data_IF_742176849213
#
_entry.id   IF_742176849213
#
_cell.length_a   1.000
_cell.length_b   1.000
_cell.length_c   1.000
_cell.angle_alpha   90.00
_cell.angle_beta   90.00
_cell.angle_gamma   90.00
#
_symmetry.space_group_name_H-M   'P 1'
#
loop_
_entity.id
_entity.type
_entity.pdbx_description
1 polymer ?
#
# COMPACT_ATOMS: atom_id res chain seq x y z
N UNK A 1 25.64 -13.04 -0.49
CA UNK A 1 24.69 -12.21 0.00
C UNK A 1 25.18 -12.36 1.35
N UNK A 2 24.77 -11.45 2.06
CA UNK A 2 24.99 -11.30 3.50
C UNK A 2 24.34 -12.31 4.72
N UNK A 3 24.88 -12.89 5.71
CA UNK A 3 23.61 -13.99 6.60
C UNK A 3 22.59 -13.24 6.79
N UNK A 4 22.66 -11.96 7.52
CA UNK A 4 21.71 -11.09 7.57
C UNK A 4 20.26 -10.80 6.62
N UNK A 5 21.00 -10.56 5.31
CA UNK A 5 19.88 -10.75 4.39
C UNK A 5 19.28 -12.01 3.87
N UNK A 6 20.13 -13.35 4.42
CA UNK A 6 18.92 -14.30 4.15
C UNK A 6 18.03 -14.72 5.41
N UNK A 7 18.44 -14.50 6.52
CA UNK A 7 17.17 -14.13 7.85
C UNK A 7 16.12 -13.33 7.58
N UNK A 8 16.47 -11.99 6.99
CA UNK A 8 15.53 -11.07 6.34
C UNK A 8 14.57 -11.91 5.03
N UNK A 9 14.97 -12.12 4.25
CA UNK A 9 14.10 -12.94 3.35
C UNK A 9 13.33 -14.35 3.49
N UNK A 10 13.79 -15.38 4.73
CA UNK A 10 13.72 -16.22 5.40
C UNK A 10 12.51 -15.52 6.33
N UNK A 11 12.41 -14.87 6.82
CA UNK A 11 11.36 -13.97 7.93
C UNK A 11 10.30 -13.43 6.84
N UNK A 12 10.61 -12.69 5.58
CA UNK A 12 9.74 -12.14 4.76
C UNK A 12 8.75 -13.03 4.68
N UNK A 13 9.71 -14.10 3.84
CA UNK A 13 8.57 -15.55 3.38
C UNK A 13 7.88 -16.42 4.32
N UNK A 14 8.44 -16.38 5.44
CA UNK A 14 7.09 -16.71 6.70
C UNK A 14 6.23 -15.76 6.58
N UNK A 15 6.23 -14.31 6.65
CA UNK A 15 5.59 -13.41 7.12
C UNK A 15 4.50 -13.59 5.89
N UNK A 16 4.66 -13.34 4.61
CA UNK A 16 3.80 -13.61 3.32
C UNK A 16 3.08 -14.36 3.92
N UNK A 17 3.06 -15.66 4.27
CA UNK A 17 2.44 -17.18 4.56
C UNK A 17 1.95 -17.22 5.31
N UNK A 18 1.75 -16.31 6.58
CA UNK A 18 1.13 -16.42 8.14
C UNK A 18 1.73 -17.36 8.73
N UNK A 19 3.41 -17.72 8.37
CA UNK A 19 4.20 -18.40 8.94
C UNK A 19 4.99 -18.43 10.22
N UNK A 20 5.39 -18.86 11.02
CA UNK A 20 7.17 -18.63 11.98
C UNK A 20 7.96 -19.09 11.31
N UNK A 21 9.63 -18.68 11.21
CA UNK A 21 10.29 -19.32 11.45
C UNK A 21 10.88 -19.93 12.47
N UNK A 22 11.81 -21.37 11.92
CA UNK A 22 12.07 -22.52 12.21
C UNK A 22 13.20 -21.72 12.75
N UNK A 23 14.08 -20.62 13.33
CA UNK A 23 15.17 -21.02 13.70
C UNK A 23 15.80 -21.08 14.93
N UNK A 24 16.37 -22.64 15.02
CA UNK A 24 17.03 -23.25 16.60
C UNK A 24 18.26 -22.08 16.91
N UNK A 25 18.87 -22.31 16.21
CA UNK A 25 20.31 -21.43 16.41
C UNK A 25 20.29 -19.75 16.64
N UNK A 26 21.10 -19.86 17.99
CA UNK A 26 21.25 -18.33 18.78
C UNK A 26 21.66 -17.56 17.57
N UNK A 27 20.43 -15.91 17.85
CA UNK A 27 21.50 -15.06 16.55
C UNK A 27 22.30 -13.97 17.22
N UNK A 28 23.20 -13.40 17.12
CA UNK A 28 23.92 -12.44 17.66
C UNK A 28 22.87 -10.85 17.90
N UNK A 29 23.03 -10.39 18.82
CA UNK A 29 22.51 -9.08 18.76
C UNK A 29 22.59 -8.16 17.62
N UNK A 30 23.23 -7.81 16.89
CA UNK A 30 23.60 -7.08 15.95
C UNK A 30 22.88 -7.80 14.97
N UNK A 31 22.62 -9.19 14.74
CA UNK A 31 22.05 -9.60 13.75
C UNK A 31 20.59 -9.57 13.80
N UNK A 32 19.74 -9.39 15.19
CA UNK A 32 18.85 -8.62 15.46
C UNK A 32 18.10 -7.66 15.22
N UNK A 33 19.18 -6.50 15.09
CA UNK A 33 19.33 -5.10 14.91
C UNK A 33 19.02 -4.86 13.42
N UNK A 34 20.22 -4.81 13.21
CA UNK A 34 20.00 -5.11 11.52
C UNK A 34 18.92 -6.04 11.11
N UNK A 35 18.53 -6.69 11.38
CA UNK A 35 16.98 -7.39 10.59
C UNK A 35 15.97 -6.19 10.93
N UNK A 36 15.63 -5.70 12.40
CA UNK A 36 14.51 -5.37 13.02
C UNK A 36 14.71 -3.68 11.96
N UNK A 37 16.37 -3.16 11.63
CA UNK A 37 16.47 -1.68 11.55
C UNK A 37 16.11 -1.81 9.33
N UNK A 38 16.67 -3.07 8.79
CA UNK A 38 15.68 -3.58 7.27
C UNK A 38 14.48 -3.22 7.52
N UNK A 39 13.68 -3.99 8.52
CA UNK A 39 12.14 -4.46 8.09
C UNK A 39 11.71 -2.87 8.71
N UNK A 40 12.15 -2.21 9.12
CA UNK A 40 12.05 -0.55 9.06
C UNK A 40 11.79 0.38 8.02
N UNK A 41 13.25 0.62 7.51
CA UNK A 41 13.18 0.86 6.54
C UNK A 41 12.42 0.29 5.24
N UNK A 42 12.12 -0.96 5.11
CA UNK A 42 11.33 -1.64 3.98
C UNK A 42 9.53 -1.11 4.65
N UNK A 43 9.11 -0.86 5.45
CA UNK A 43 7.92 -0.36 6.05
C UNK A 43 7.72 -1.81 5.98
N UNK A 44 7.72 -3.05 6.61
CA UNK A 44 7.55 -4.18 7.15
C UNK A 44 7.53 -4.66 8.38
N UNK A 45 8.16 -3.84 9.31
CA UNK A 45 8.54 -4.42 10.68
C UNK A 45 7.55 -5.13 11.42
N UNK A 46 6.04 -4.68 11.45
CA UNK A 46 5.36 -5.79 12.26
C UNK A 46 5.02 -6.96 11.07
N UNK A 47 5.46 -7.34 10.23
CA UNK A 47 5.30 -8.69 9.42
C UNK A 47 6.58 -9.69 10.31
N UNK A 48 7.17 -8.83 9.52
CA UNK A 48 8.67 -9.55 10.41
C UNK A 48 9.08 -9.75 11.83
N UNK A 49 8.48 -9.18 12.81
CA UNK A 49 8.52 -9.12 13.93
C UNK A 49 7.30 -10.17 14.55
N UNK A 50 6.05 -10.42 13.88
CA UNK A 50 5.20 -11.66 14.27
C UNK A 50 6.03 -13.03 13.63
N UNK A 51 6.20 -12.75 12.30
CA UNK A 51 6.95 -14.33 12.21
C UNK A 51 8.14 -14.50 12.91
N UNK A 52 9.15 -13.79 13.72
CA UNK A 52 10.27 -14.36 14.00
C UNK A 52 9.93 -14.54 15.52
N UNK A 53 8.99 -13.99 16.24
CA UNK A 53 9.40 -13.58 18.20
C UNK A 53 8.96 -14.99 18.48
N UNK A 54 8.38 -15.88 18.40
CA UNK A 54 8.14 -17.36 18.61
C UNK A 54 8.92 -18.34 18.09
N UNK A 55 9.85 -17.78 17.66
CA UNK A 55 11.06 -18.91 17.34
C UNK A 55 11.88 -19.25 18.38
N UNK A 56 12.77 -20.46 18.34
CA UNK A 56 13.66 -20.69 19.20
C UNK A 56 14.42 -19.81 19.57
N UNK A 57 15.17 -19.15 18.19
CA UNK A 57 16.34 -17.97 18.20
C UNK A 57 15.69 -17.19 19.15
N UNK A 58 14.73 -16.57 18.85
CA UNK A 58 14.11 -15.32 19.84
C UNK A 58 13.69 -15.67 21.48
N UNK A 59 13.39 -17.04 22.29
CA UNK A 59 13.36 -17.16 23.29
C UNK A 59 15.10 -17.05 23.90
N UNK A 60 16.05 -17.22 23.01
CA UNK A 60 17.57 -16.88 23.41
C UNK A 60 17.86 -15.74 23.25
N UNK A 61 16.79 -14.30 22.94
CA UNK A 61 18.11 -13.20 22.52
C UNK A 61 17.60 -12.44 23.41
N UNK A 62 18.51 -11.71 24.06
CA UNK A 62 18.38 -10.95 25.24
C UNK A 62 16.65 -9.99 25.42
N UNK A 63 15.86 -10.14 25.90
CA UNK A 63 14.77 -9.33 25.83
C UNK A 63 14.67 -7.35 25.69
N UNK A 64 16.30 -6.87 25.80
CA UNK A 64 16.70 -5.97 25.79
C UNK A 64 16.50 -5.08 24.30
N UNK A 65 16.56 -6.61 23.72
CA UNK A 65 17.33 -6.39 21.80
C UNK A 65 16.05 -6.32 21.00
N UNK A 66 14.66 -7.31 21.49
CA UNK A 66 13.63 -7.71 20.64
C UNK A 66 12.58 -6.30 21.23
N UNK A 67 12.45 -6.08 22.57
CA UNK A 67 11.74 -5.11 23.49
C UNK A 67 11.70 -3.95 22.68
N UNK A 68 12.13 -3.20 21.75
CA UNK A 68 12.67 -1.80 21.15
C UNK A 68 11.33 -2.23 19.80
N UNK A 69 12.13 -3.20 18.99
CA UNK A 69 11.53 -3.52 17.76
C UNK A 69 9.51 -4.24 18.11
N UNK A 70 9.41 -4.62 19.44
CA UNK A 70 8.18 -5.05 19.82
C UNK A 70 7.04 -4.00 20.03
N UNK A 71 7.90 -2.93 20.81
CA UNK A 71 7.01 -1.52 21.15
C UNK A 71 7.34 -0.71 19.66
N UNK A 72 7.50 -1.06 18.81
CA UNK A 72 7.13 0.15 17.54
C UNK A 72 6.26 -0.77 16.75
N UNK A 73 6.46 -2.56 16.53
CA UNK A 73 5.64 -3.08 16.15
C UNK A 73 3.79 -2.50 17.09
N UNK A 74 3.97 -2.65 17.52
CA UNK A 74 2.39 -2.40 18.71
C UNK A 74 1.96 -0.71 18.13
N UNK A 75 2.92 -0.08 18.59
CA UNK A 75 2.92 1.81 17.88
C UNK A 75 1.72 1.55 16.58
N UNK A 76 3.03 0.80 15.78
CA UNK A 76 2.48 0.71 14.17
C UNK A 76 0.56 0.47 14.14
N UNK A 77 0.68 -1.11 14.99
CA UNK A 77 -0.74 -1.42 14.24
C UNK A 77 -1.75 -0.56 15.03
N UNK A 78 -1.38 0.01 16.46
CA UNK A 78 -2.47 0.57 16.73
C UNK A 78 -2.78 2.03 16.05
N UNK A 79 -1.87 2.57 15.75
CA UNK A 79 -1.65 3.91 14.41
C UNK A 79 -2.57 3.41 13.36
N UNK A 80 -2.53 2.00 12.43
CA UNK A 80 -3.26 1.64 11.43
C UNK A 80 -4.60 0.90 11.92
N UNK A 81 -4.60 1.00 13.22
CA UNK A 81 -6.34 0.33 13.44
C UNK A 81 -6.97 1.84 13.64
N UNK A 82 -6.75 2.70 14.14
CA UNK A 82 -6.98 3.97 14.29
C UNK A 82 -7.40 4.95 12.97
N UNK A 83 -6.52 4.80 11.97
CA UNK A 83 -6.49 5.32 10.63
C UNK A 83 -7.61 4.56 10.33
N UNK A 84 -7.76 3.77 9.55
CA UNK A 84 -8.95 2.53 9.15
C UNK A 84 -9.90 3.03 10.05
N UNK A 85 -10.65 3.07 11.35
CA UNK A 85 -11.17 3.74 11.95
C UNK A 85 -12.05 4.94 11.69
N UNK A 86 -11.05 5.83 11.18
CA UNK A 86 -11.04 7.25 10.62
C UNK A 86 -11.55 7.05 9.64
N UNK A 87 -10.85 6.22 8.54
CA UNK A 87 -11.32 6.14 6.92
C UNK A 87 -12.42 6.09 6.68
N UNK A 88 -13.09 4.79 7.20
CA UNK A 88 -14.39 4.09 7.10
C UNK A 88 -15.67 5.49 7.25
N UNK A 89 -15.83 5.71 7.56
CA UNK A 89 -16.55 7.04 8.23
C UNK A 89 -16.56 8.41 7.06
N UNK A 90 -15.21 8.60 7.17
CA UNK A 90 -15.36 9.50 6.06
C UNK A 90 -15.65 9.17 4.25
N UNK A 91 -15.16 8.07 3.85
CA UNK A 91 -15.33 7.18 2.66
C UNK A 91 -17.34 7.14 2.68
N UNK A 92 -17.61 6.20 3.87
CA UNK A 92 -19.08 6.39 4.05
C UNK A 92 -20.05 7.32 3.84
N UNK A 93 -19.41 8.54 4.21
CA UNK A 93 -19.87 9.73 4.15
C UNK A 93 -19.73 10.36 2.89
N UNK A 94 -18.80 10.35 2.21
CA UNK A 94 -18.87 10.63 0.96
C UNK A 94 -19.72 10.10 -0.37
N UNK A 95 -19.97 8.84 -0.01
CA UNK A 95 -20.52 7.63 -0.71
C UNK A 95 -22.31 8.13 -0.17
N UNK A 96 -22.51 8.60 0.54
CA UNK A 96 -23.84 9.16 0.70
C UNK A 96 -24.40 10.11 0.70
N UNK A 97 -23.33 11.00 0.14
CA UNK A 97 -23.09 12.60 -0.16
C UNK A 97 -23.12 12.58 -1.70
N UNK A 98 -23.21 11.20 -2.55
CA UNK A 98 -23.45 11.04 -3.68
C UNK A 98 -21.95 11.31 -4.67
N UNK A 99 -21.27 10.84 -4.06
CA UNK A 99 -19.47 10.31 -4.60
C UNK A 99 -18.98 9.56 -4.13
N UNK A 100 -18.48 8.46 -5.35
CA UNK A 100 -17.90 7.28 -5.15
C UNK A 100 -16.61 7.04 -5.43
N UNK A 101 -15.91 7.43 -4.88
CA UNK A 101 -14.47 7.49 -4.90
C UNK A 101 -14.20 5.93 -5.27
N UNK A 102 -12.91 5.49 -6.33
CA UNK A 102 -12.25 4.28 -6.20
C UNK A 102 -10.92 4.53 -4.98
N UNK A 103 -11.37 3.27 -4.45
CA UNK A 103 -9.85 3.36 -3.54
C UNK A 103 -8.98 2.54 -4.09
N UNK A 104 -8.02 2.93 -4.19
CA UNK A 104 -6.79 2.66 -5.28
C UNK A 104 -5.71 1.69 -4.61
N UNK A 105 -5.44 1.86 -3.64
CA UNK A 105 -4.05 1.31 -2.69
C UNK A 105 -4.95 1.42 -1.17
N UNK A 106 -4.13 1.96 0.24
CA UNK A 106 -4.28 1.94 1.25
C UNK A 106 -5.17 0.50 1.61
N UNK A 107 -6.42 0.71 2.12
CA UNK A 107 -7.60 -0.50 2.58
C UNK A 107 -7.56 -1.11 2.33
N UNK A 108 -7.52 -1.42 0.55
CA UNK A 108 -7.90 -2.39 -0.22
C UNK A 108 -6.34 -3.57 -0.16
N UNK A 109 -5.23 -2.81 -0.42
CA UNK A 109 -4.27 -3.42 0.00
C UNK A 109 -3.98 -4.06 1.50
N UNK A 110 -4.40 -3.44 2.02
CA UNK A 110 -3.94 -4.00 3.65
C UNK A 110 -5.07 -4.90 4.15
N UNK A 111 -6.34 -5.17 3.24
CA UNK A 111 -6.88 -6.15 3.56
C UNK A 111 -6.79 -7.88 2.77
N UNK A 112 -5.96 -7.61 2.12
CA UNK A 112 -5.16 -8.45 1.19
C UNK A 112 -3.68 -9.11 2.68
N UNK A 113 -3.34 -8.55 3.30
CA UNK A 113 -2.78 -9.27 4.34
C UNK A 113 -3.02 -9.96 5.12
N UNK A 114 -1.75 -11.08 6.05
CA UNK A 114 -2.52 -11.66 6.85
C UNK A 114 -3.09 -11.26 8.40
N UNK A 115 -2.27 -10.13 8.59
CA UNK A 115 -3.21 -8.90 9.42
C UNK A 115 -3.02 -7.78 8.55
N UNK A 116 -4.01 -6.88 8.08
CA UNK A 116 -4.44 -5.73 7.64
C UNK A 116 -3.94 -4.57 8.40
N UNK A 117 -3.66 -4.53 9.59
CA UNK A 117 -2.79 -3.67 10.56
C UNK A 117 -1.32 -3.79 10.51
N UNK A 118 -0.47 -4.35 9.64
CA UNK A 118 0.83 -5.24 9.60
C UNK A 118 1.28 -4.31 8.25
N UNK A 119 0.38 -3.90 7.58
CA UNK A 119 0.88 -2.76 6.39
C UNK A 119 0.42 -1.49 6.71
N UNK A 120 1.98 -1.10 6.77
CA UNK A 120 2.09 0.58 6.94
C UNK A 120 1.42 1.16 6.15
N UNK A 121 0.60 2.39 6.03
CA UNK A 121 0.28 3.31 5.19
C UNK A 121 0.28 4.52 5.68
N UNK A 122 0.74 5.60 4.75
CA UNK A 122 0.69 6.73 5.14
C UNK A 122 -0.67 7.61 4.91
N UNK A 123 -0.89 7.34 3.40
CA UNK A 123 -2.15 7.88 2.92
C UNK A 123 -2.87 6.89 2.60
N UNK A 124 -4.66 7.35 2.33
CA UNK A 124 -5.24 6.62 1.06
C UNK A 124 -5.40 7.52 -0.02
N UNK A 125 -5.39 6.96 -0.77
CA UNK A 125 -5.44 6.98 -1.97
C UNK A 125 -6.94 6.78 -3.20
N UNK A 126 -7.40 8.15 -3.11
CA UNK A 126 -9.16 8.09 -3.78
C UNK A 126 -9.16 8.38 -5.21
N UNK A 127 -9.08 7.93 -6.16
CA UNK A 127 -9.68 8.57 -7.64
C UNK A 127 -10.93 8.78 -8.18
N UNK A 128 -11.13 9.93 -8.39
CA UNK A 128 -12.33 10.29 -8.43
C UNK A 128 -12.57 11.08 -10.58
N UNK A 129 -13.61 10.96 -11.02
CA UNK A 129 -13.83 11.58 -12.14
C UNK A 129 -14.03 13.29 -12.07
N UNK A 130 -12.58 13.53 -12.52
CA UNK A 130 -12.31 15.20 -12.57
C UNK A 130 -13.82 15.79 -12.54
N UNK A 131 -15.22 15.46 -13.19
CA UNK A 131 -16.44 16.44 -12.92
C UNK A 131 -16.80 16.58 -11.75
N UNK A 132 -16.27 15.31 -10.35
CA UNK A 132 -16.85 15.41 -9.56
C UNK A 132 -15.78 16.01 -8.54
N UNK A 133 -14.61 16.07 -8.62
CA UNK A 133 -13.56 17.42 -7.76
C UNK A 133 -14.10 18.40 -7.07
N UNK A 134 -14.83 19.64 -7.20
CA UNK A 134 -15.20 20.13 -7.23
C UNK A 134 -15.76 19.86 -5.36
N UNK A 135 -17.28 19.31 -5.84
CA UNK A 135 -18.17 18.16 -4.85
C UNK A 135 -17.24 17.34 -4.36
N UNK A 136 -16.18 16.87 -4.33
CA UNK A 136 -15.77 16.03 -3.34
C UNK A 136 -14.68 16.76 -2.82
N UNK A 137 -13.86 18.09 -3.20
CA UNK A 137 -13.51 18.84 -2.10
C UNK A 137 -14.38 19.52 -1.21
N UNK A 138 -15.50 20.16 -1.81
CA UNK A 138 -16.48 20.77 -0.49
C UNK A 138 -16.85 19.79 0.43
N UNK A 139 -17.10 18.39 0.06
CA UNK A 139 -17.82 17.66 1.25
C UNK A 139 -16.73 17.47 1.83
N UNK A 140 -15.45 17.24 1.30
CA UNK A 140 -14.08 17.22 2.15
C UNK A 140 -13.86 18.43 3.61
N UNK A 141 -14.01 19.56 3.25
CA UNK A 141 -13.61 20.55 3.67
C UNK A 141 -14.84 20.71 4.81
N UNK A 142 -16.21 20.05 4.37
CA UNK A 142 -17.42 20.31 5.12
C UNK A 142 -17.35 19.24 6.32
N UNK A 143 -16.51 17.82 5.94
CA UNK A 143 -16.01 16.78 6.70
C UNK A 143 -14.96 17.55 7.56
N UNK A 144 -14.47 18.81 7.64
CA UNK A 144 -13.46 18.94 8.25
C UNK A 144 -11.60 18.62 8.16
N UNK A 145 -11.68 17.87 6.95
CA UNK A 145 -10.49 18.03 5.94
C UNK A 145 -9.87 19.34 5.55
N UNK A 146 -8.57 19.30 5.74
CA UNK A 146 -7.92 20.66 4.76
C UNK A 146 -7.22 20.16 4.11
N UNK A 147 -6.84 20.99 3.15
CA UNK A 147 -5.94 20.80 1.67
C UNK A 147 -4.47 21.32 2.15
N UNK A 148 -3.26 20.76 2.22
CA UNK A 148 -1.80 21.15 2.42
C UNK A 148 -1.76 22.47 1.37
N UNK A 149 -2.30 22.86 0.10
CA UNK A 149 -2.33 23.91 -1.22
C UNK A 149 -2.75 25.05 -0.63
N UNK A 150 -2.66 25.49 0.75
CA UNK A 150 -3.33 26.77 0.87
C UNK A 150 -3.40 27.77 0.37
N UNK A 151 -2.40 28.08 -0.46
CA UNK A 151 -2.16 29.11 -1.62
C UNK A 151 -2.61 29.00 -2.92
N UNK A 152 -3.27 27.93 -3.12
CA UNK A 152 -3.50 27.59 -4.67
C UNK A 152 -5.33 28.13 -4.33
N UNK A 153 -5.64 28.76 -5.62
CA UNK A 153 -7.04 29.17 -5.80
C UNK A 153 -7.56 27.81 -6.78
N UNK A 154 -8.97 27.77 -6.35
CA UNK A 154 -9.75 26.88 -6.86
C UNK A 154 -9.47 26.17 -8.40
N UNK A 155 -9.40 27.22 -9.26
CA UNK A 155 -8.63 27.22 -10.58
C UNK A 155 -6.97 26.36 -10.51
N UNK A 156 -6.15 26.23 -9.79
CA UNK A 156 -5.03 25.86 -9.54
C UNK A 156 -5.32 24.52 -9.00
N UNK A 157 -6.11 24.38 -8.15
CA UNK A 157 -6.25 23.24 -7.47
C UNK A 157 -7.12 22.11 -8.84
N UNK A 158 -7.85 22.44 -9.54
CA UNK A 158 -8.69 21.85 -10.45
C UNK A 158 -7.37 21.48 -11.36
N UNK A 159 -6.10 22.30 -11.97
CA UNK A 159 -4.80 21.87 -12.61
C UNK A 159 -4.26 20.58 -12.16
N UNK A 160 -4.16 20.76 -11.31
CA UNK A 160 -3.01 19.35 -10.48
C UNK A 160 -4.01 18.09 -10.17
N UNK A 161 -2.91 17.05 -10.55
CA UNK A 161 -3.57 16.00 -10.81
C UNK A 161 -3.79 15.03 -9.78
N UNK A 162 -3.47 15.29 -8.40
CA UNK A 162 -3.74 14.75 -7.04
C UNK A 162 -3.86 16.32 -6.56
N UNK A 163 -4.43 16.37 -5.16
CA UNK A 163 -4.48 17.35 -3.80
C UNK A 163 -4.54 16.71 -2.87
N UNK A 164 -3.47 16.50 -1.95
CA UNK A 164 -3.94 16.27 -0.75
C UNK A 164 -4.74 17.08 1.14
N UNK A 165 -5.52 16.00 1.39
CA UNK A 165 -6.07 16.18 2.03
C UNK A 165 -5.81 15.43 3.70
N UNK A 166 -5.38 16.86 4.82
CA UNK A 166 -5.59 16.25 6.10
C UNK A 166 -6.67 16.85 6.98
N UNK A 167 -6.27 15.90 8.72
CA UNK A 167 -7.52 16.73 9.58
C UNK A 167 -6.71 16.79 10.54
N UNK A 168 -6.55 18.38 11.64
CA UNK A 168 -5.98 18.38 13.10
C UNK A 168 -6.57 17.26 13.46
N UNK A 169 -5.26 16.81 14.55
CA UNK A 169 -6.03 15.68 15.61
C UNK A 169 -6.39 14.48 15.23
N UNK A 170 -6.29 14.16 13.74
CA UNK A 170 -6.59 13.34 12.88
C UNK A 170 -5.15 12.26 12.35
N UNK A 171 -5.49 11.03 11.89
CA UNK A 171 -4.37 10.40 12.07
C UNK A 171 -4.19 10.17 10.06
N UNK A 172 -5.88 10.51 10.16
CA UNK A 172 -6.19 10.29 8.34
C UNK A 172 -5.44 11.69 7.56
N UNK A 173 -4.89 11.02 6.46
CA UNK A 173 -4.72 11.62 5.36
C UNK A 173 -5.32 11.20 3.50
N UNK A 174 -5.53 11.97 3.08
CA UNK A 174 -6.17 11.51 1.51
C UNK A 174 -5.54 12.08 0.54
N UNK A 175 -4.98 11.30 -0.76
CA UNK A 175 -4.64 11.73 -1.74
C UNK A 175 -5.58 12.00 -2.55
N UNK A 176 -6.37 13.13 -3.09
CA UNK A 176 -7.49 12.85 -4.01
C UNK A 176 -6.81 12.95 -5.13
N UNK A 177 -7.11 12.42 -6.48
CA UNK A 177 -6.71 11.99 -7.49
C UNK A 177 -7.58 11.64 -8.54
N UNK A 178 -7.37 12.72 -9.72
CA UNK A 178 -7.59 13.16 -10.57
C UNK A 178 -7.90 12.10 -11.60
N UNK A 179 -6.45 11.68 -11.67
CA UNK A 179 -5.58 10.68 -12.47
C UNK A 179 -4.85 10.18 -11.39
N UNK A 180 -4.23 8.58 -11.74
CA UNK A 180 -3.76 8.11 -11.15
C UNK A 180 -2.14 8.36 -11.51
N UNK A 181 -2.06 9.38 -12.03
CA UNK A 181 -0.35 9.52 -12.69
C UNK A 181 0.09 10.66 -13.02
N UNK A 182 0.94 11.80 -12.90
CA UNK A 182 0.89 12.59 -13.36
C UNK A 182 1.09 12.60 -15.27
N UNK A 183 0.18 13.37 -15.95
CA UNK A 183 -0.35 13.62 -17.45
C UNK A 183 0.84 13.40 -18.35
N UNK A 184 2.38 13.84 -18.10
CA UNK A 184 3.14 13.77 -18.50
C UNK A 184 4.78 13.28 -17.52
N UNK A 185 5.52 12.63 -18.18
CA UNK A 185 6.78 12.21 -17.09
C UNK A 185 7.71 11.52 -18.32
N UNK A 186 8.84 12.47 -18.21
CA UNK A 186 9.77 12.10 -18.96
C UNK A 186 10.75 10.72 -18.74
N UNK A 187 10.15 10.31 -17.40
CA UNK A 187 10.83 8.97 -17.24
C UNK A 187 9.87 7.89 -17.58
N UNK A 188 8.82 7.92 -18.08
CA UNK A 188 7.90 6.76 -18.32
C UNK A 188 6.49 7.16 -18.97
N UNK A 189 6.49 8.53 -19.61
CA UNK A 189 5.43 8.90 -20.32
C UNK A 189 4.13 8.99 -19.77
N UNK A 190 2.90 8.59 -20.81
CA UNK A 190 1.51 8.80 -20.11
C UNK A 190 0.97 7.41 -19.77
N UNK A 191 1.22 6.96 -18.83
CA UNK A 191 0.69 6.31 -17.84
C UNK A 191 -0.66 5.72 -17.72
N UNK A 192 -1.56 6.85 -17.68
CA UNK A 192 -3.02 7.19 -17.57
C UNK A 192 -3.75 6.75 -18.82
N UNK A 193 -3.16 6.36 -20.01
CA UNK A 193 -4.06 5.89 -21.53
C UNK A 193 -4.05 4.07 -21.15
N UNK A 194 -3.80 3.52 -19.63
CA UNK A 194 -3.70 1.71 -19.65
C UNK A 194 -5.16 1.72 -18.56
N UNK A 195 -5.08 3.41 -18.15
CA UNK A 195 -7.10 3.42 -16.62
C UNK A 195 -7.65 4.08 -17.70
N UNK A 196 -7.97 4.28 -18.87
CA UNK A 196 -8.82 4.86 -19.61
C UNK A 196 -10.59 4.10 -19.01
N UNK A 197 -10.58 3.15 -18.51
CA UNK A 197 -11.98 2.69 -18.11
C UNK A 197 -12.17 2.24 -17.09
N UNK A 198 -11.39 2.81 -16.38
CA UNK A 198 -11.10 2.14 -14.57
C UNK A 198 -12.25 2.86 -14.00
N UNK A 199 -13.42 3.58 -14.08
CA UNK A 199 -14.24 4.05 -13.31
C UNK A 199 -15.40 3.21 -13.88
N UNK A 200 -15.33 2.81 -15.28
CA UNK A 200 -16.35 1.88 -15.96
C UNK A 200 -16.41 0.36 -15.21
N UNK A 201 -14.79 -0.14 -15.44
CA UNK A 201 -14.62 -1.40 -14.81
C UNK A 201 -14.49 -1.70 -13.19
N UNK A 202 -14.83 -0.77 -12.49
CA UNK A 202 -15.01 -0.45 -11.20
C UNK A 202 -15.62 -1.65 -10.07
N UNK A 203 -15.15 -2.30 -9.26
CA UNK A 203 -15.91 -3.17 -8.56
C UNK A 203 -15.85 -2.89 -7.18
N UNK A 204 -17.37 -3.40 -6.49
CA UNK A 204 -17.40 -2.99 -4.62
C UNK A 204 -16.57 -4.45 -4.27
N UNK A 205 -15.84 -4.33 -3.28
CA UNK A 205 -15.69 -5.36 -2.42
C UNK A 205 -15.96 -4.71 -0.72
N UNK A 206 -16.05 -5.86 -0.12
CA UNK A 206 -16.47 -5.72 1.13
C UNK A 206 -15.34 -5.97 2.22
N UNK A 207 -15.12 -4.51 2.92
CA UNK A 207 -14.37 -4.29 3.89
C UNK A 207 -14.34 -4.10 5.16
N UNK A 208 -14.13 -5.35 6.39
CA UNK A 208 -15.00 -4.84 7.63
C UNK A 208 -16.64 -4.14 7.71
N UNK A 209 -17.33 -4.89 6.66
CA UNK A 209 -18.93 -4.23 6.40
C UNK A 209 -18.84 -3.23 6.23
N UNK A 210 -17.79 -2.48 5.42
CA UNK A 210 -18.21 -1.16 4.34
C UNK A 210 -17.77 -1.80 3.32
N UNK A 211 -18.86 -1.74 1.95
CA UNK A 211 -19.05 -1.76 0.55
C UNK A 211 -17.87 -0.83 0.04
N UNK A 212 -16.50 -0.90 -0.22
CA UNK A 212 -15.28 -0.22 -0.87
C UNK A 212 -15.10 -0.64 -2.30
N UNK A 213 -15.45 0.90 -3.05
CA UNK A 213 -15.30 0.97 -4.70
C UNK A 213 -13.90 1.25 -4.72
N UNK A 214 -13.28 0.08 -5.48
CA UNK A 214 -12.00 -0.18 -6.51
C UNK A 214 -11.68 -0.55 -7.88
N UNK A 215 -10.87 -0.57 -8.04
CA UNK A 215 -10.67 -0.93 -9.69
C UNK A 215 -10.79 -2.11 -9.93
N UNK A 216 -10.92 -2.90 -11.13
CA UNK A 216 -10.96 -4.21 -11.40
C UNK A 216 -9.91 -4.45 -11.22
N UNK A 217 -9.69 -6.34 -10.54
CA UNK A 217 -8.25 -6.82 -10.35
C UNK A 217 -7.12 -7.02 -11.32
N UNK A 218 -7.21 -6.62 -12.71
CA UNK A 218 -6.25 -6.78 -13.69
C UNK A 218 -5.39 -5.37 -13.77
N UNK A 219 -6.41 -4.46 -13.67
CA UNK A 219 -6.93 -2.82 -13.34
C UNK A 219 -5.56 -2.81 -12.40
N UNK A 220 -6.21 -3.06 -10.94
CA UNK A 220 -5.69 -3.01 -9.81
C UNK A 220 -3.80 -3.34 -9.74
N UNK A 221 -3.76 -4.62 -10.32
CA UNK A 221 -2.38 -5.60 -10.25
C UNK A 221 -1.52 -4.54 -10.96
N UNK A 222 -2.05 -4.35 -12.64
CA UNK A 222 -1.26 -3.36 -13.38
C UNK A 222 -0.96 -1.96 -12.68
N UNK A 223 -1.79 -1.02 -11.90
CA UNK A 223 -1.55 -0.02 -11.16
C UNK A 223 -0.66 -0.20 -10.19
N UNK A 224 -0.69 -1.39 -9.20
CA UNK A 224 0.69 -1.29 -8.28
C UNK A 224 2.16 -1.69 -9.08
N UNK A 225 1.89 -2.51 -10.34
CA UNK A 225 3.05 -2.60 -10.64
C UNK A 225 3.59 -1.25 -11.19
N UNK A 226 2.72 -0.51 -11.70
CA UNK A 226 3.20 0.82 -12.25
C UNK A 226 3.67 1.61 -11.35
N UNK A 227 3.10 1.86 -10.12
CA UNK A 227 3.27 3.07 -9.22
C UNK A 227 4.47 2.32 -8.80
N UNK A 228 4.93 1.12 -8.38
CA UNK A 228 6.03 0.35 -8.09
C UNK A 228 7.64 1.26 -8.65
N UNK A 229 7.50 0.73 -10.13
CA UNK A 229 7.99 1.13 -11.06
C UNK A 229 8.09 2.85 -11.14
N UNK A 230 7.09 3.75 -10.98
CA UNK A 230 7.21 4.69 -10.92
C UNK A 230 8.82 5.47 -9.57
N UNK A 231 7.75 4.62 -8.72
CA UNK A 231 9.10 4.68 -7.29
C UNK A 231 10.45 4.43 -7.46
N UNK A 232 10.63 2.90 -8.60
CA UNK A 232 11.99 2.79 -8.84
C UNK A 232 12.44 3.78 -9.86
N UNK A 233 12.29 4.82 -10.42
CA UNK A 233 12.56 5.18 -11.36
C UNK A 233 12.94 6.73 -10.63
N UNK A 234 12.14 7.06 -9.55
CA UNK A 234 12.44 8.17 -8.92
C UNK A 234 13.63 8.39 -7.84
N UNK A 235 13.24 7.25 -6.76
CA UNK A 235 13.72 6.95 -5.53
C UNK A 235 14.25 6.00 -5.19
N UNK A 236 14.24 4.85 -5.64
CA UNK A 236 13.70 3.32 -5.30
C UNK A 236 12.55 2.81 -4.77
N UNK A 237 12.01 1.80 -4.41
CA UNK A 237 11.06 1.44 -3.67
C UNK A 237 11.18 0.64 -2.99
N UNK A 238 10.31 0.28 -2.03
CA UNK A 238 10.53 -0.28 -0.68
C UNK A 238 9.56 -2.02 -0.82
N UNK A 239 10.70 -3.06 0.04
CA UNK A 239 9.71 -4.14 -0.13
C UNK A 239 8.35 -4.07 -0.26
N UNK A 240 7.82 -3.54 0.91
CA UNK A 240 6.40 -3.23 1.16
C UNK A 240 5.23 -3.27 -0.38
N UNK A 241 5.78 -2.27 -1.35
CA UNK A 241 5.46 -2.08 -2.98
C UNK A 241 5.50 -3.78 -3.37
N UNK A 242 6.79 -4.69 -3.00
CA UNK A 242 6.77 -6.15 -4.30
C UNK A 242 6.12 -6.68 -2.89
N UNK A 243 6.00 -6.90 -1.54
CA UNK A 243 4.23 -7.57 -0.98
C UNK A 243 3.18 -6.91 -1.67
N UNK A 244 2.58 -5.95 -1.56
CA UNK A 244 1.04 -5.39 -2.20
C UNK A 244 1.16 -6.42 -3.55
N UNK A 245 1.74 -6.32 -4.27
CA UNK A 245 1.98 -6.86 -5.79
C UNK A 245 2.02 -8.58 -5.40
N UNK A 246 2.84 -9.33 -4.49
CA UNK A 246 2.49 -10.92 -4.20
C UNK A 246 1.30 -11.29 -3.88
N UNK A 247 1.15 -10.13 -2.45
CA UNK A 247 -0.02 -10.66 -1.69
C UNK A 247 -0.99 -10.33 -2.97
N UNK A 248 -1.44 -9.30 -3.85
CA UNK A 248 -2.50 -9.21 -4.68
C UNK A 248 -2.67 -10.40 -5.25
N UNK A 249 -1.48 -10.48 -6.41
CA UNK A 249 -1.47 -11.72 -7.30
C UNK A 249 -2.39 -13.09 -7.18
N UNK A 250 -1.73 -13.57 -5.50
CA UNK A 250 -1.81 -14.46 -4.82
C UNK A 250 -3.24 -14.64 -4.28
N UNK A 251 -3.98 -13.62 -3.83
CA UNK A 251 -5.20 -13.35 -3.56
C UNK A 251 -6.02 -13.62 -4.49
N UNK A 252 -5.86 -12.47 -5.96
CA UNK A 252 -6.92 -12.34 -6.94
C UNK A 252 -6.83 -12.98 -8.39
N UNK A 253 -5.33 -13.61 -8.39
CA UNK A 253 -4.86 -14.23 -9.48
C UNK A 253 -6.08 -14.87 -10.65
N UNK A 254 -6.84 -15.40 -10.17
CA UNK A 254 -7.86 -16.55 -10.92
C UNK A 254 -8.39 -15.61 -11.49
N UNK A 255 -8.66 -14.15 -10.99
CA UNK A 255 -9.81 -13.13 -11.80
C UNK A 255 -8.82 -11.92 -12.32
N UNK A 256 -7.69 -12.37 -12.38
CA UNK A 256 -6.73 -11.37 -13.19
C UNK A 256 -6.44 -11.87 -14.55
N UNK A 257 -6.57 -11.10 -15.74
CA UNK A 257 -5.79 -11.34 -16.59
C UNK A 257 -4.73 -11.00 -17.60
N UNK A 258 -4.13 -12.12 -17.13
CA UNK A 258 -2.74 -11.96 -16.97
C UNK A 258 -2.26 -11.91 -18.28
N UNK A 259 -2.44 -12.05 -19.40
CA UNK A 259 -2.09 -11.74 -20.61
C UNK A 259 -2.08 -10.15 -20.60
N UNK A 260 -2.78 -9.85 -20.43
CA UNK A 260 -3.33 -8.01 -20.79
C UNK A 260 -2.62 -7.44 -19.69
N UNK A 261 -2.03 -7.89 -18.78
CA UNK A 261 -0.68 -7.41 -17.85
C UNK A 261 1.01 -7.31 -17.74
N UNK A 262 0.99 -8.54 -18.65
CA UNK A 262 2.03 -8.81 -18.86
C UNK A 262 2.14 -8.34 -20.42
N UNK A 263 1.52 -7.87 -21.31
CA UNK A 263 1.33 -6.96 -22.48
C UNK A 263 1.77 -5.41 -22.09
N UNK A 264 0.70 -4.91 -21.03
CA UNK A 264 1.30 -3.70 -20.67
C UNK A 264 2.38 -3.43 -19.93
N UNK A 265 2.94 -4.30 -19.16
CA UNK A 265 4.00 -4.74 -18.77
C UNK A 265 5.36 -4.25 -19.64
N UNK A 266 4.98 -5.23 -20.62
CA UNK A 266 6.23 -4.88 -22.13
C UNK A 266 6.54 -3.66 -22.12
N UNK A 267 4.91 -3.10 -22.60
CA UNK A 267 4.94 -1.71 -23.09
C UNK A 267 5.86 -0.68 -22.54
N UNK A 268 5.48 -0.58 -21.30
CA UNK A 268 6.11 0.23 -20.22
C UNK A 268 7.57 -0.10 -19.95
N UNK A 269 8.31 -1.30 -20.48
CA UNK A 269 9.39 -1.52 -20.06
C UNK A 269 9.84 -2.31 -19.01
N UNK A 270 8.47 -2.38 -17.93
CA UNK A 270 8.98 -2.59 -16.30
C UNK A 270 8.85 -4.60 -16.41
N UNK A 271 9.96 -4.82 -17.39
CA UNK A 271 9.92 -6.49 -17.25
C UNK A 271 10.82 -6.96 -16.19
N UNK A 272 11.49 -6.32 -15.24
CA UNK A 272 12.29 -6.85 -14.20
C UNK A 272 11.14 -7.28 -13.11
N UNK A 273 9.96 -6.30 -13.43
CA UNK A 273 8.92 -6.78 -11.89
C UNK A 273 7.76 -8.03 -11.91
N UNK A 274 7.87 -8.63 -13.23
CA UNK A 274 7.10 -9.89 -13.74
C UNK A 274 7.82 -10.92 -13.68
N UNK A 275 9.79 -10.92 -13.58
CA UNK A 275 10.37 -12.30 -13.56
C UNK A 275 10.44 -12.82 -12.54
N UNK A 276 10.01 -12.28 -11.67
CA UNK A 276 9.66 -13.61 -10.53
C UNK A 276 8.96 -14.48 -10.79
N UNK A 277 9.24 -15.91 -10.34
CA UNK A 277 8.45 -16.95 -9.81
C UNK A 277 7.02 -16.86 -9.73
N UNK A 278 6.47 -17.44 -11.24
CA UNK A 278 4.82 -17.47 -10.58
C UNK A 278 4.65 -18.32 -9.85
N UNK A 279 3.72 -17.89 -8.72
CA UNK A 279 3.35 -18.72 -7.15
C UNK A 279 2.79 -20.07 -7.36
N UNK A 280 2.67 -20.64 -8.76
CA UNK A 280 2.16 -21.83 -9.35
C UNK A 280 3.53 -22.94 -10.26
N UNK A 281 4.74 -21.95 -9.68
CA UNK A 281 6.27 -22.75 -9.86
C UNK A 281 7.01 -23.27 -8.93
#
# INVERSE_FOLDING_TARGET
MQHTQQLFLEALKAALKNEQVEWNNKLEAQEWMDLFRMAEVHQILPMIYEAVYRSPAAGQADPQILAPAKAQMVRTVIMQTQKTGEFEPLYRYLRESGICPLVVKGIVCRNIYPNPDYRISGDEDLLIRPEDFRKCHDLLHKYGMQTSEQDMDAEELESVYEVPYGKKGSLIYIELHKSLFPPESEAYGDLNRFFANVHEDAIDIRIDGTDIRTMGYTDHLFYLICHSFKHFLHSGFGIRQVCDIILFANEYGDAIDWEKVLRQCREIHACLLYTSPSPRD
#
